data_IF_635195409342
#
_entry.id   IF_635195409342
#
_cell.length_a   1.000
_cell.length_b   1.000
_cell.length_c   1.000
_cell.angle_alpha   90.00
_cell.angle_beta   90.00
_cell.angle_gamma   90.00
#
_symmetry.space_group_name_H-M   'P 1'
#
loop_
_entity.id
_entity.type
_entity.pdbx_description
1 polymer ?
#
# COMPACT_ATOMS: atom_id res chain seq x y z
N UNK A 1 -25.82 -6.55 -26.37
CA UNK A 1 -24.65 -5.97 -25.22
C UNK A 1 -24.36 -6.76 -24.18
N UNK A 2 -23.98 -7.94 -23.76
CA UNK A 2 -23.68 -8.38 -22.60
C UNK A 2 -23.35 -7.89 -21.26
N UNK A 3 -24.28 -7.58 -20.30
CA UNK A 3 -23.79 -6.81 -19.07
C UNK A 3 -22.29 -6.92 -18.60
N UNK A 4 -21.28 -5.67 -18.37
CA UNK A 4 -20.12 -5.56 -17.98
C UNK A 4 -20.27 -7.04 -16.76
N UNK A 5 -19.16 -7.54 -16.35
CA UNK A 5 -19.03 -8.39 -14.64
C UNK A 5 -18.66 -7.53 -14.21
N UNK A 6 -18.70 -7.76 -13.22
CA UNK A 6 -18.34 -6.99 -11.45
C UNK A 6 -17.16 -6.74 -11.65
N UNK A 7 -16.18 -7.73 -12.08
CA UNK A 7 -14.30 -7.42 -12.15
C UNK A 7 -14.35 -6.03 -12.85
N UNK A 8 -14.88 -6.12 -14.35
CA UNK A 8 -14.70 -4.59 -14.89
C UNK A 8 -14.97 -3.59 -14.72
N UNK A 9 -16.57 -3.18 -13.69
CA UNK A 9 -16.68 -2.47 -13.06
C UNK A 9 -15.82 -1.95 -12.43
N UNK A 10 -15.12 -3.09 -11.65
CA UNK A 10 -14.15 -2.57 -10.80
C UNK A 10 -13.06 -1.83 -11.19
N UNK A 11 -12.30 -2.69 -11.96
CA UNK A 11 -11.35 -2.09 -13.26
C UNK A 11 -11.44 -1.17 -13.37
N UNK A 12 -13.27 -0.80 -14.23
CA UNK A 12 -13.49 0.81 -14.70
C UNK A 12 -13.18 1.71 -13.63
N UNK A 13 -13.64 2.11 -12.77
CA UNK A 13 -13.63 2.07 -11.35
C UNK A 13 -12.43 3.08 -11.52
N UNK A 14 -11.24 2.00 -10.95
CA UNK A 14 -9.80 2.40 -10.61
C UNK A 14 -9.20 3.06 -11.39
N UNK A 15 -9.71 2.89 -12.59
CA UNK A 15 -8.35 3.67 -13.95
C UNK A 15 -9.33 4.98 -13.63
N UNK A 16 -10.50 5.63 -13.61
CA UNK A 16 -11.19 6.59 -13.21
C UNK A 16 -10.98 7.34 -12.19
N UNK A 17 -10.62 6.46 -10.89
CA UNK A 17 -9.53 7.45 -9.77
C UNK A 17 -9.02 8.81 -10.41
N UNK A 18 -9.08 10.04 -9.92
CA UNK A 18 -7.88 10.89 -9.86
C UNK A 18 -6.41 10.42 -9.33
N UNK A 19 -6.04 10.89 -10.78
CA UNK A 19 -4.12 10.39 -10.56
C UNK A 19 -3.57 10.91 -9.32
N UNK A 20 -4.00 11.62 -8.34
CA UNK A 20 -3.72 11.92 -6.89
C UNK A 20 -4.07 11.27 -5.94
N UNK A 21 -5.53 10.62 -6.60
CA UNK A 21 -6.20 9.13 -5.19
C UNK A 21 -5.41 8.33 -5.37
N UNK A 22 -5.42 7.42 -4.17
CA UNK A 22 -5.18 6.22 -3.84
C UNK A 22 -6.71 4.87 -4.15
N UNK A 23 -5.91 4.19 -5.48
CA UNK A 23 -6.99 2.82 -5.47
C UNK A 23 -7.63 2.04 -3.98
N UNK A 24 -6.20 1.97 -2.85
CA UNK A 24 -6.58 0.88 -2.52
C UNK A 24 -8.14 0.69 -1.67
N UNK A 25 -9.16 2.00 -0.95
CA UNK A 25 -10.13 1.57 -0.34
C UNK A 25 -10.88 1.32 -1.47
N UNK A 26 -10.38 1.37 -2.52
CA UNK A 26 -11.69 1.00 -3.78
C UNK A 26 -11.17 -1.14 -3.61
N UNK A 27 -9.93 -0.89 -3.63
CA UNK A 27 -9.51 -2.66 -3.76
C UNK A 27 -10.33 -3.23 -2.52
N UNK A 28 -9.99 -2.63 -0.94
CA UNK A 28 -10.27 -3.62 -0.03
C UNK A 28 -11.95 -3.13 -0.30
N UNK A 29 -12.69 -2.48 -0.31
CA UNK A 29 -13.82 -2.34 -0.40
C UNK A 29 -14.60 -3.79 -1.91
N UNK A 30 -13.43 -4.52 -2.48
CA UNK A 30 -13.95 -5.17 -3.22
C UNK A 30 -12.47 -6.72 -3.13
N UNK A 31 -12.29 -6.56 -1.81
CA UNK A 31 -10.93 -7.30 -1.69
C UNK A 31 -11.25 -8.99 -2.41
N UNK A 32 -12.45 -9.79 -2.66
CA UNK A 32 -12.69 -11.16 -3.45
C UNK A 32 -12.43 -10.72 -4.54
N UNK A 33 -12.34 -9.74 -5.36
CA UNK A 33 -12.30 -9.53 -6.69
C UNK A 33 -10.72 -9.45 -7.00
N UNK A 34 -9.82 -9.36 -6.16
CA UNK A 34 -8.03 -9.31 -6.08
C UNK A 34 -7.92 -10.55 -6.06
N UNK A 35 -6.83 -10.89 -6.61
CA UNK A 35 -6.02 -12.08 -6.59
C UNK A 35 -4.72 -11.38 -5.57
N UNK A 36 -4.49 -12.05 -4.41
CA UNK A 36 -3.55 -11.67 -3.12
C UNK A 36 -2.24 -12.92 -3.55
N UNK A 37 -1.17 -12.36 -2.77
CA UNK A 37 -0.13 -13.49 -2.87
C UNK A 37 -0.12 -14.43 -2.21
N UNK A 38 -0.81 -14.44 -0.70
CA UNK A 38 -0.95 -14.91 0.48
C UNK A 38 -2.53 -15.83 0.11
N UNK A 39 -3.02 -15.80 -1.00
CA UNK A 39 -3.96 -16.74 -1.14
C UNK A 39 -3.31 -17.88 -1.89
N UNK A 40 -4.35 -19.02 -2.20
CA UNK A 40 -4.49 -20.07 -2.98
C UNK A 40 -4.60 -19.89 -4.11
N UNK A 41 -3.81 -20.40 -4.95
CA UNK A 41 -3.78 -19.80 -6.44
C UNK A 41 -5.53 -20.81 -6.79
N UNK A 42 -5.63 -22.60 -6.21
CA UNK A 42 -6.39 -23.22 -6.98
C UNK A 42 -8.09 -22.65 -6.55
N UNK A 43 -7.97 -21.82 -4.91
CA UNK A 43 -8.96 -21.43 -4.57
C UNK A 43 -9.47 -20.35 -4.93
N UNK A 44 -8.83 -19.34 -5.42
CA UNK A 44 -8.96 -18.02 -5.86
C UNK A 44 -9.54 -18.05 -7.16
N UNK A 45 -9.26 -19.23 -7.86
CA UNK A 45 -9.43 -19.18 -9.29
C UNK A 45 -10.36 -19.70 -8.90
N UNK A 46 -10.95 -21.18 -8.62
CA UNK A 46 -12.68 -21.86 -8.40
C UNK A 46 -13.45 -20.71 -8.22
N UNK A 47 -13.58 -19.79 -7.15
CA UNK A 47 -13.77 -18.46 -6.74
C UNK A 47 -14.80 -17.78 -8.16
N UNK A 48 -13.16 -17.41 -8.77
CA UNK A 48 -13.25 -16.68 -10.04
C UNK A 48 -14.40 -17.18 -11.23
N UNK A 49 -13.87 -18.33 -11.42
CA UNK A 49 -14.15 -19.17 -12.68
C UNK A 49 -15.69 -19.78 -12.01
N UNK A 50 -16.34 -19.79 -10.98
CA UNK A 50 -17.93 -19.94 -10.51
C UNK A 50 -18.43 -18.77 -10.75
N UNK A 51 -18.05 -17.64 -10.06
CA UNK A 51 -18.99 -16.18 -10.01
C UNK A 51 -18.63 -15.63 -11.59
N UNK A 52 -18.32 -16.00 -12.59
CA UNK A 52 -18.01 -15.15 -13.69
C UNK A 52 -18.30 -16.62 -15.09
N UNK A 53 -17.87 -17.83 -14.58
CA UNK A 53 -18.61 -18.78 -15.77
C UNK A 53 -17.50 -19.01 -16.39
N UNK A 54 -16.19 -19.19 -16.06
CA UNK A 54 -14.68 -19.39 -16.45
C UNK A 54 -14.50 -20.81 -16.57
N UNK A 55 -13.83 -21.37 -17.34
CA UNK A 55 -13.25 -22.92 -17.30
C UNK A 55 -12.29 -23.02 -15.70
N UNK A 56 -12.21 -23.90 -15.32
CA UNK A 56 -11.74 -24.20 -14.20
C UNK A 56 -9.52 -24.72 -14.56
N UNK A 57 -8.82 -23.94 -13.87
CA UNK A 57 -7.75 -24.37 -13.71
C UNK A 57 -7.34 -25.78 -12.79
N UNK A 58 -6.30 -26.32 -13.23
CA UNK A 58 -5.85 -27.29 -12.10
C UNK A 58 -4.22 -26.91 -11.59
N UNK A 59 -4.44 -27.24 -10.79
CA UNK A 59 -3.23 -27.12 -9.15
C UNK A 59 -2.61 -28.38 -9.09
N UNK A 60 -1.73 -29.07 -9.19
CA UNK A 60 -0.75 -29.69 -8.26
C UNK A 60 0.80 -29.36 -8.13
N UNK A 61 0.83 -30.30 -7.22
CA UNK A 61 2.63 -30.26 -6.58
C UNK A 61 2.43 -32.07 -6.37
N UNK A 62 3.86 -31.65 -7.03
CA UNK A 62 4.46 -33.34 -6.57
C UNK A 62 5.73 -33.40 -5.46
N UNK A 63 6.16 -34.54 -5.41
CA UNK A 63 6.86 -34.93 -4.07
C UNK A 63 7.82 -33.94 -4.62
N UNK A 64 8.52 -33.56 -5.72
CA UNK A 64 10.01 -32.61 -5.76
C UNK A 64 9.32 -31.05 -5.74
N UNK A 65 8.13 -31.02 -4.80
CA UNK A 65 8.06 -30.04 -4.42
C UNK A 65 8.35 -28.78 -5.73
N UNK A 66 7.69 -29.17 -6.95
CA UNK A 66 7.48 -28.68 -8.31
C UNK A 66 5.91 -28.41 -8.13
N UNK A 67 5.38 -27.09 -8.26
CA UNK A 67 3.71 -26.29 -8.66
C UNK A 67 4.03 -27.20 -10.25
N UNK A 68 2.64 -27.45 -10.34
CA UNK A 68 2.69 -27.58 -11.93
C UNK A 68 1.06 -27.21 -12.47
N UNK A 69 0.50 -26.17 -12.73
CA UNK A 69 -0.69 -25.18 -13.22
C UNK A 69 -0.89 -25.75 -14.82
N UNK A 70 -2.23 -25.85 -15.03
CA UNK A 70 -2.72 -26.20 -16.15
C UNK A 70 -3.94 -25.31 -16.42
N UNK A 71 -3.91 -24.98 -17.78
CA UNK A 71 -5.41 -23.96 -18.44
C UNK A 71 -5.69 -24.76 -19.86
N UNK A 72 -7.33 -25.56 -19.99
CA UNK A 72 -7.30 -25.75 -21.55
C UNK A 72 -5.73 -26.65 -21.77
N UNK A 73 -5.20 -26.77 -22.70
CA UNK A 73 -4.46 -27.13 -23.19
C UNK A 73 -2.90 -26.71 -22.91
N UNK A 74 -2.74 -25.76 -22.09
CA UNK A 74 -1.80 -25.01 -21.74
C UNK A 74 -0.95 -25.20 -20.01
N UNK A 75 0.17 -25.40 -20.02
CA UNK A 75 0.85 -26.14 -19.00
C UNK A 75 2.38 -25.24 -18.43
N UNK A 76 2.18 -25.15 -17.07
CA UNK A 76 3.80 -24.41 -16.68
C UNK A 76 3.63 -25.20 -15.29
N UNK A 77 5.54 -25.01 -15.40
CA UNK A 77 5.80 -25.88 -14.22
C UNK A 77 6.66 -24.32 -13.11
N UNK A 78 6.98 -24.65 -12.07
CA UNK A 78 7.52 -24.25 -11.26
C UNK A 78 7.71 -25.00 -10.27
N UNK A 79 9.41 -24.52 -9.92
CA UNK A 79 10.08 -24.84 -8.53
C UNK A 79 9.75 -24.08 -7.60
N UNK A 80 9.37 -24.68 -6.48
CA UNK A 80 9.02 -24.36 -4.72
C UNK A 80 10.15 -24.11 -3.98
N UNK A 81 10.33 -23.27 -3.61
CA UNK A 81 12.01 -23.05 -2.56
C UNK A 81 11.36 -22.53 -1.29
N UNK A 82 9.81 -22.49 -0.70
CA UNK A 82 9.68 -22.03 0.49
C UNK A 82 9.53 -20.56 0.65
N UNK A 83 9.69 -19.64 -0.41
CA UNK A 83 10.09 -18.39 -0.55
C UNK A 83 8.90 -17.74 -0.62
N UNK A 84 8.97 -16.54 -0.43
CA UNK A 84 7.92 -15.26 -0.86
C UNK A 84 7.93 -14.69 -2.41
N UNK A 85 9.13 -15.24 -3.14
CA UNK A 85 9.44 -15.68 -4.67
C UNK A 85 8.10 -16.48 -5.31
N UNK A 86 8.15 -17.42 -4.29
CA UNK A 86 7.47 -18.67 -5.05
C UNK A 86 6.33 -18.16 -5.13
N UNK A 87 5.52 -17.19 -4.37
CA UNK A 87 3.77 -16.97 -4.81
C UNK A 87 3.90 -15.55 -6.08
N UNK A 88 4.97 -15.23 -5.87
CA UNK A 88 5.21 -14.42 -7.25
C UNK A 88 5.17 -15.06 -8.30
N UNK A 89 5.81 -16.39 -8.69
CA UNK A 89 6.29 -17.13 -9.06
C UNK A 89 4.95 -17.65 -9.86
N UNK A 90 4.27 -17.96 -9.02
CA UNK A 90 3.23 -18.88 -9.47
C UNK A 90 1.51 -18.52 -9.66
N UNK A 91 1.92 -16.93 -9.50
CA UNK A 91 0.49 -16.12 -9.92
C UNK A 91 1.41 -15.30 -11.70
N UNK A 92 2.52 -15.74 -11.79
CA UNK A 92 3.12 -15.69 -12.93
C UNK A 92 3.07 -16.59 -14.41
N UNK A 93 3.24 -17.77 -13.47
CA UNK A 93 3.02 -18.93 -14.09
C UNK A 93 1.40 -18.81 -14.64
N UNK A 94 0.82 -18.54 -13.63
CA UNK A 94 -0.72 -18.69 -13.96
C UNK A 94 -1.27 -17.74 -14.75
N UNK A 95 -0.28 -16.49 -14.96
CA UNK A 95 -0.80 -15.84 -15.66
C UNK A 95 -0.38 -15.98 -17.30
N UNK A 96 0.75 -16.74 -17.70
CA UNK A 96 1.24 -17.40 -18.05
C UNK A 96 0.09 -18.30 -18.92
N UNK A 97 -0.29 -19.65 -18.36
CA UNK A 97 -1.42 -20.31 -18.94
C UNK A 97 -2.82 -19.92 -19.27
N UNK A 98 -3.32 -18.83 -18.56
CA UNK A 98 -4.93 -18.43 -19.16
C UNK A 98 -4.42 -17.11 -19.91
N UNK A 99 -2.95 -16.91 -20.78
CA UNK A 99 -2.99 -15.57 -21.64
C UNK A 99 -4.04 -15.42 -23.04
N UNK A 100 -4.17 -16.73 -23.15
CA UNK A 100 -5.26 -16.48 -24.45
C UNK A 100 -6.97 -15.94 -24.32
N UNK A 101 -7.15 -16.00 -23.26
CA UNK A 101 -8.07 -15.53 -22.58
C UNK A 101 -8.28 -14.56 -21.91
N UNK A 102 -7.22 -14.71 -20.79
CA UNK A 102 -7.09 -13.56 -19.96
C UNK A 102 -5.55 -12.47 -19.70
N UNK A 103 -5.91 -11.71 -19.19
CA UNK A 103 -4.70 -10.16 -19.07
C UNK A 103 -5.12 -10.67 -17.66
N UNK A 104 -3.82 -10.52 -16.69
CA UNK A 104 -3.71 -10.34 -15.13
C UNK A 104 -2.86 -8.89 -14.83
N UNK A 105 -3.78 -8.37 -14.18
CA UNK A 105 -3.03 -6.67 -13.68
C UNK A 105 -2.47 -7.03 -12.18
N UNK A 106 -1.03 -6.28 -12.04
CA UNK A 106 -0.78 -6.17 -10.49
C UNK A 106 -1.04 -4.44 -10.42
N UNK A 107 -1.83 -4.40 -9.67
CA UNK A 107 -2.13 -3.09 -8.89
C UNK A 107 -0.85 -2.42 -7.91
N UNK A 108 -0.50 -1.50 -8.92
CA UNK A 108 0.62 -0.45 -8.49
C UNK A 108 0.34 0.61 -7.59
N UNK A 109 -0.61 0.89 -7.86
CA UNK A 109 -0.98 2.20 -7.18
C UNK A 109 -1.19 2.28 -5.77
N UNK A 110 -1.99 1.14 -5.17
CA UNK A 110 -2.18 1.18 -3.77
C UNK A 110 -0.52 1.02 -2.94
N UNK A 111 -0.22 1.77 -1.90
CA UNK A 111 0.57 1.98 -0.92
C UNK A 111 0.72 1.13 -0.03
N UNK A 112 0.00 -0.18 -0.07
CA UNK A 112 -0.28 -1.31 0.61
C UNK A 112 0.57 -2.58 0.01
N UNK A 113 1.55 -2.20 -1.45
CA UNK A 113 2.16 -2.92 -2.57
C UNK A 113 2.86 -3.80 -2.00
N UNK A 114 3.06 -4.33 -0.35
CA UNK A 114 3.52 -5.57 0.23
C UNK A 114 2.64 -6.91 0.18
N UNK A 115 0.95 -6.54 -0.04
CA UNK A 115 0.40 -7.61 -0.36
C UNK A 115 -0.14 -8.02 -1.81
N UNK A 116 0.57 -7.20 -2.74
CA UNK A 116 0.87 -7.94 -3.94
C UNK A 116 -0.82 -8.29 -4.65
N UNK A 117 -1.65 -6.91 -4.57
CA UNK A 117 -3.02 -7.21 -5.44
C UNK A 117 -3.31 -7.44 -7.30
N UNK A 118 -3.36 -8.10 -7.34
CA UNK A 118 -3.96 -8.84 -8.82
C UNK A 118 -4.93 -8.57 -9.40
N UNK A 119 -5.28 -8.50 -10.70
CA UNK A 119 -6.87 -8.27 -10.73
C UNK A 119 -6.89 -9.35 -12.59
N UNK A 120 -7.75 -10.37 -12.62
CA UNK A 120 -7.99 -11.51 -13.83
C UNK A 120 -9.04 -10.22 -14.45
N UNK A 121 -8.48 -10.14 -15.83
CA UNK A 121 -9.94 -9.81 -16.62
C UNK A 121 -9.59 -10.43 -18.15
N UNK A 122 -10.87 -10.41 -18.55
CA UNK A 122 -10.84 -10.95 -19.62
C UNK A 122 -10.19 -10.32 -20.73
N UNK A 123 -9.30 -10.63 -21.69
CA UNK A 123 -8.70 -10.49 -22.94
C UNK A 123 -9.19 -9.10 -23.70
N UNK A 124 -10.65 -9.67 -24.02
CA UNK A 124 -11.65 -8.74 -24.72
C UNK A 124 -11.86 -7.25 -24.10
N UNK A 125 -12.31 -7.25 -22.92
CA UNK A 125 -12.95 -6.70 -21.78
C UNK A 125 -11.51 -5.35 -21.49
N UNK A 126 -9.95 -6.23 -21.78
CA UNK A 126 -8.66 -5.33 -21.69
C UNK A 126 -8.61 -4.47 -22.76
N UNK A 127 -8.92 -5.11 -23.61
CA UNK A 127 -8.43 -4.82 -25.07
C UNK A 127 -9.56 -3.83 -25.03
N UNK A 128 -10.31 -3.45 -25.45
CA UNK A 128 -11.89 -2.53 -25.69
C UNK A 128 -11.65 -1.53 -24.36
N UNK A 129 -11.16 -1.57 -23.22
CA UNK A 129 -10.73 -0.29 -22.48
C UNK A 129 -9.65 0.47 -22.89
N UNK A 130 -8.15 -0.84 -23.29
CA UNK A 130 -7.09 0.24 -23.43
C UNK A 130 -7.80 1.07 -25.01
N UNK A 131 -8.92 0.49 -25.80
CA UNK A 131 -8.74 0.93 -27.06
C UNK A 131 -9.62 2.59 -26.21
N UNK A 132 -10.75 2.35 -25.72
CA UNK A 132 -11.17 3.54 -25.25
C UNK A 132 -11.05 4.36 -24.49
N UNK A 133 -10.06 4.07 -23.66
CA UNK A 133 -8.92 4.87 -22.56
C UNK A 133 -8.05 5.31 -22.87
N UNK A 134 -7.41 6.13 -22.16
CA UNK A 134 -5.70 6.67 -22.88
C UNK A 134 -5.14 5.70 -21.86
N UNK A 135 -4.21 4.31 -23.11
CA UNK A 135 -3.22 3.72 -21.81
C UNK A 135 -2.50 4.43 -20.88
N UNK A 136 -2.27 5.80 -20.82
CA UNK A 136 -1.57 6.44 -19.79
C UNK A 136 -2.12 6.11 -18.24
N UNK A 137 -3.51 5.83 -18.65
CA UNK A 137 -4.29 5.58 -17.13
C UNK A 137 -4.15 4.74 -16.33
N UNK A 138 -4.31 3.72 -17.28
CA UNK A 138 -3.91 2.00 -16.95
C UNK A 138 -2.49 1.95 -16.47
N UNK A 139 -1.63 2.25 -17.70
CA UNK A 139 -0.34 2.71 -16.62
C UNK A 139 0.07 3.06 -15.96
N UNK A 140 -0.84 4.17 -15.05
CA UNK A 140 -0.46 4.59 -13.90
C UNK A 140 -1.22 3.93 -12.81
N UNK A 141 -2.23 2.80 -12.94
CA UNK A 141 -2.43 1.89 -11.81
C UNK A 141 -2.19 0.57 -11.93
N UNK A 142 -1.60 0.00 -12.89
CA UNK A 142 -1.54 -1.04 -13.01
C UNK A 142 0.13 -1.51 -14.05
N UNK A 143 0.50 -2.51 -13.36
CA UNK A 143 1.42 -3.37 -14.72
C UNK A 143 0.88 -4.62 -15.19
N UNK A 144 1.37 -4.81 -16.50
CA UNK A 144 0.55 -5.98 -16.99
C UNK A 144 1.02 -7.14 -16.59
N UNK A 145 1.05 -8.45 -16.14
CA UNK A 145 2.14 -9.16 -15.57
C UNK A 145 2.53 -9.92 -17.03
N UNK A 146 3.97 -9.88 -17.28
CA UNK A 146 3.82 -11.18 -18.31
C UNK A 146 4.57 -12.03 -17.57
N UNK A 147 5.36 -12.71 -18.55
CA UNK A 147 6.04 -13.95 -18.77
C UNK A 147 7.36 -14.34 -17.66
N UNK A 148 7.90 -13.02 -17.66
CA UNK A 148 9.19 -12.89 -17.29
C UNK A 148 9.45 -12.29 -15.68
N UNK A 149 9.80 -12.89 -15.08
CA UNK A 149 9.68 -12.98 -13.68
C UNK A 149 10.96 -11.74 -13.06
N UNK A 150 11.79 -11.62 -13.74
CA UNK A 150 12.70 -10.58 -13.62
C UNK A 150 12.39 -9.02 -14.35
N UNK A 151 11.59 -9.19 -15.20
CA UNK A 151 10.95 -8.15 -15.87
C UNK A 151 9.84 -7.37 -14.63
N UNK A 152 9.17 -8.29 -14.31
CA UNK A 152 8.30 -8.21 -13.85
C UNK A 152 8.85 -7.66 -12.56
N UNK A 153 9.30 -7.95 -11.88
CA UNK A 153 10.13 -7.74 -10.62
C UNK A 153 10.73 -6.41 -10.62
N UNK A 154 11.49 -6.24 -11.57
CA UNK A 154 11.92 -4.59 -12.24
C UNK A 154 10.80 -3.48 -12.16
N UNK A 155 10.33 -3.91 -13.00
CA UNK A 155 9.05 -3.12 -13.18
C UNK A 155 8.35 -2.76 -11.84
N UNK A 156 7.93 -3.50 -10.99
CA UNK A 156 6.80 -3.58 -10.24
C UNK A 156 7.55 -2.64 -8.85
N UNK A 157 8.84 -3.21 -8.82
CA UNK A 157 9.62 -2.87 -7.78
C UNK A 157 10.46 -1.77 -7.91
N UNK A 158 10.67 -1.28 -9.04
CA UNK A 158 11.11 0.43 -9.52
C UNK A 158 11.45 0.95 -8.64
N UNK A 159 11.91 2.27 -8.27
CA UNK A 159 12.05 3.08 -7.46
C UNK A 159 10.70 3.76 -7.66
N UNK A 160 10.22 4.31 -8.88
CA UNK A 160 8.76 4.86 -10.09
C UNK A 160 7.95 3.74 -9.55
N UNK A 161 7.42 3.09 -9.15
CA UNK A 161 6.59 2.15 -8.76
C UNK A 161 6.19 1.89 -7.19
N UNK A 162 7.51 1.97 -7.02
CA UNK A 162 7.43 1.46 -4.99
C UNK A 162 6.66 3.33 -4.68
N UNK A 163 5.92 3.57 -5.12
CA UNK A 163 5.17 4.20 -3.75
C UNK A 163 5.23 4.32 -2.82
N UNK A 164 6.37 5.25 -2.53
CA UNK A 164 7.18 4.90 -1.38
C UNK A 164 6.24 4.60 -0.02
N UNK A 165 5.99 3.22 0.10
CA UNK A 165 5.66 2.27 1.36
C UNK A 165 6.26 3.52 2.43
N UNK A 166 5.81 4.20 2.87
CA UNK A 166 6.26 4.65 4.32
C UNK A 166 5.29 3.84 5.28
N UNK A 167 6.15 3.19 5.69
CA UNK A 167 5.06 2.20 6.66
C UNK A 167 4.56 2.81 8.37
N UNK A 168 3.16 2.24 8.75
CA UNK A 168 2.51 2.26 9.78
C UNK A 168 4.04 3.04 11.00
N UNK A 169 5.10 2.71 10.75
CA UNK A 169 5.96 3.58 11.98
C UNK A 169 7.19 4.30 10.74
N UNK A 170 7.37 5.84 11.48
CA UNK A 170 8.49 6.31 10.99
C UNK A 170 9.29 6.93 11.83
N UNK A 171 11.05 6.86 11.59
CA UNK A 171 11.78 7.76 13.04
C UNK A 171 12.17 8.46 12.31
N UNK A 172 11.95 9.95 12.39
CA UNK A 172 13.36 10.88 12.76
C UNK A 172 14.08 11.19 13.07
N UNK A 173 15.69 11.73 12.95
CA UNK A 173 16.20 12.30 13.40
C UNK A 173 16.90 13.60 12.88
N UNK A 174 16.81 14.80 13.84
CA UNK A 174 17.02 15.85 13.08
C UNK A 174 18.15 16.35 13.94
N UNK A 175 19.01 17.07 13.23
CA UNK A 175 20.26 17.99 13.80
C UNK A 175 20.23 19.29 13.87
N UNK A 176 20.74 20.13 14.62
CA UNK A 176 20.75 21.65 14.52
C UNK A 176 19.43 22.23 14.97
N UNK A 177 18.53 21.91 15.04
CA UNK A 177 17.08 22.47 16.13
C UNK A 177 16.49 21.78 17.02
N UNK A 178 15.53 22.53 17.72
CA UNK A 178 14.91 21.98 19.64
C UNK A 178 13.76 21.25 18.30
N UNK A 179 13.65 19.82 19.50
CA UNK A 179 12.70 18.71 19.01
C UNK A 179 10.97 19.86 19.61
N UNK A 180 9.91 19.52 18.53
CA UNK A 180 8.79 20.45 18.73
C UNK A 180 8.22 20.04 19.75
N UNK A 181 7.62 20.79 20.78
CA UNK A 181 6.55 20.83 21.87
C UNK A 181 5.16 20.43 21.33
N UNK A 182 4.68 19.77 22.35
CA UNK A 182 3.71 19.38 21.71
C UNK A 182 2.23 20.03 21.48
N UNK A 183 2.73 21.67 21.49
CA UNK A 183 2.28 22.78 21.25
C UNK A 183 2.10 23.12 20.09
N UNK A 184 3.68 22.83 19.47
CA UNK A 184 3.94 23.17 18.09
C UNK A 184 3.49 21.92 17.26
N UNK A 185 3.04 20.68 17.14
CA UNK A 185 1.82 19.72 17.20
C UNK A 185 1.00 20.73 16.41
N UNK A 186 0.37 20.26 17.54
CA UNK A 186 -1.22 21.37 17.83
C UNK A 186 -1.33 22.27 16.53
N UNK A 187 -0.32 23.39 16.51
CA UNK A 187 -0.59 24.63 15.87
C UNK A 187 0.21 24.03 14.16
N UNK A 188 1.21 23.32 13.89
CA UNK A 188 1.30 23.15 12.71
C UNK A 188 0.17 21.87 12.20
N UNK A 189 -0.56 20.99 12.54
CA UNK A 189 -1.72 20.66 11.91
C UNK A 189 -3.31 21.46 11.96
N UNK A 190 -2.85 22.84 12.81
CA UNK A 190 -3.94 23.63 12.53
C UNK A 190 -3.18 24.44 11.43
N UNK A 191 -2.63 25.17 10.96
CA UNK A 191 -2.11 25.68 9.81
C UNK A 191 -2.57 24.80 8.89
N UNK A 192 -2.77 24.06 8.28
CA UNK A 192 -3.07 22.72 7.70
C UNK A 192 -4.84 22.38 7.53
N UNK A 193 -5.75 23.17 8.30
CA UNK A 193 -7.15 22.78 8.56
C UNK A 193 -7.11 21.61 9.31
N UNK A 194 -6.89 21.11 10.26
CA UNK A 194 -6.89 19.76 11.23
C UNK A 194 -6.45 19.75 12.20
N UNK A 195 -7.89 19.59 13.02
CA UNK A 195 -7.77 19.74 14.71
C UNK A 195 -7.36 18.57 15.11
N UNK A 196 -6.59 18.78 15.87
CA UNK A 196 -5.98 17.43 16.73
C UNK A 196 -5.53 17.99 17.96
N UNK A 197 -5.31 17.08 18.75
CA UNK A 197 -5.50 17.30 20.03
C UNK A 197 -4.56 15.65 20.72
N UNK A 198 -4.25 16.31 22.39
CA UNK A 198 -3.32 15.18 22.59
C UNK A 198 -4.12 14.43 23.26
N UNK A 199 -3.80 13.18 23.71
CA UNK A 199 -4.47 12.15 24.29
C UNK A 199 -3.20 10.95 25.20
N UNK A 200 -3.79 10.57 26.18
CA UNK A 200 -3.46 8.86 26.56
C UNK A 200 -3.97 7.87 25.89
N UNK A 201 -3.66 6.47 26.15
CA UNK A 201 -4.95 5.43 25.57
C UNK A 201 -6.10 5.38 25.70
N UNK A 202 -6.72 5.18 25.39
CA UNK A 202 -8.43 5.90 25.18
C UNK A 202 -8.41 6.61 26.10
N UNK A 203 -7.86 7.67 26.79
CA UNK A 203 -8.33 9.14 27.45
C UNK A 203 -8.87 10.04 26.83
N UNK A 204 -9.58 10.42 27.39
CA UNK A 204 -9.84 11.93 27.06
C UNK A 204 -8.40 12.65 26.28
N UNK A 205 -9.12 13.82 25.71
CA UNK A 205 -8.54 15.26 25.31
C UNK A 205 -7.77 15.69 26.32
N UNK A 206 -6.00 15.93 26.43
CA UNK A 206 -5.12 16.89 27.51
C UNK A 206 -5.10 17.85 26.86
N UNK A 207 -4.51 19.04 27.32
CA UNK A 207 -4.54 20.15 26.83
C UNK A 207 -2.71 20.13 26.75
N UNK A 208 -2.39 20.62 25.51
CA UNK A 208 -0.72 20.46 25.18
C UNK A 208 0.28 20.85 26.66
N UNK A 209 -0.03 21.97 27.53
CA UNK A 209 0.71 22.41 28.54
C UNK A 209 0.79 21.43 29.72
N UNK A 210 -0.02 20.17 29.41
CA UNK A 210 -0.11 18.99 30.39
C UNK A 210 0.76 17.87 29.69
N UNK A 211 0.90 17.85 28.56
CA UNK A 211 1.62 16.82 27.92
C UNK A 211 3.24 17.70 28.20
N UNK A 212 4.03 16.42 28.56
CA UNK A 212 5.78 16.62 28.85
C UNK A 212 6.16 17.35 27.92
N UNK A 213 6.92 18.33 27.75
CA UNK A 213 7.38 19.18 26.55
C UNK A 213 8.59 18.34 26.06
N UNK A 214 9.09 17.67 26.87
CA UNK A 214 10.52 17.26 26.48
C UNK A 214 10.58 15.68 26.48
N UNK A 215 9.51 14.97 26.54
CA UNK A 215 9.44 13.74 26.72
C UNK A 215 8.36 13.10 25.93
N UNK A 216 7.34 13.44 25.12
CA UNK A 216 5.77 13.02 25.27
C UNK A 216 5.97 11.43 24.50
N UNK A 217 6.94 10.87 24.90
CA UNK A 217 6.68 9.34 24.83
C UNK A 217 5.37 8.33 25.56
N UNK A 218 4.91 7.51 24.35
CA UNK A 218 3.81 6.89 25.37
C UNK A 218 2.38 8.20 24.98
N UNK A 219 2.19 9.14 24.22
CA UNK A 219 1.04 9.73 23.92
C UNK A 219 0.93 9.46 22.71
N UNK A 220 -0.41 9.90 22.44
CA UNK A 220 -1.34 9.97 21.14
C UNK A 220 -1.53 11.30 20.51
N UNK A 221 -1.16 11.81 19.50
CA UNK A 221 -1.94 13.24 18.87
C UNK A 221 -3.27 12.29 17.87
N UNK A 222 -4.37 13.26 17.95
CA UNK A 222 -5.44 12.62 17.28
C UNK A 222 -6.26 13.41 16.95
N UNK A 223 -6.87 13.26 15.75
CA UNK A 223 -8.15 14.28 15.13
C UNK A 223 -9.28 14.74 16.35
N UNK A 224 -9.65 15.42 16.83
CA UNK A 224 -10.18 15.76 18.26
C UNK A 224 -11.79 15.42 17.77
N UNK A 225 -12.37 15.32 16.77
CA UNK A 225 -13.26 14.70 16.37
C UNK A 225 -13.36 13.15 16.34
N UNK A 226 -12.33 13.01 16.42
CA UNK A 226 -12.13 10.96 16.92
C UNK A 226 -11.69 11.03 17.71
N UNK A 227 -11.53 11.38 19.10
CA UNK A 227 -11.23 11.14 20.29
C UNK A 227 -12.12 10.21 21.65
N UNK A 228 -13.90 10.79 21.29
CA UNK A 228 -14.44 10.33 21.53
C UNK A 228 -15.04 8.94 20.76
N UNK A 229 -14.39 8.35 19.66
CA UNK A 229 -14.63 7.50 18.96
C UNK A 229 -13.81 6.40 18.78
N UNK A 230 -12.96 6.25 18.81
CA UNK A 230 -11.14 5.61 19.15
C UNK A 230 -10.20 5.77 20.23
N UNK A 231 -9.53 4.51 20.31
CA UNK A 231 -9.22 4.80 21.75
C UNK A 231 -7.20 5.19 21.39
N UNK A 232 -6.73 5.17 19.76
CA UNK A 232 -5.49 5.28 19.80
C UNK A 232 -5.35 7.15 18.81
N UNK A 233 -4.08 7.12 18.17
CA UNK A 233 -3.66 8.18 17.15
C UNK A 233 -2.51 7.74 16.74
N UNK A 234 -1.83 9.08 15.98
CA UNK A 234 -0.64 9.06 16.06
C UNK A 234 0.49 8.90 17.48
N UNK A 235 1.05 7.79 17.49
CA UNK A 235 1.62 6.76 18.81
C UNK A 235 3.04 8.12 18.81
N UNK A 236 3.61 8.19 19.50
CA UNK A 236 4.89 8.78 19.93
C UNK A 236 5.53 7.63 20.61
N UNK A 237 5.94 7.06 20.10
CA UNK A 237 7.01 5.47 20.68
C UNK A 237 8.14 5.95 20.95
N UNK A 238 8.99 6.80 20.33
CA UNK A 238 10.36 7.49 21.36
C UNK A 238 9.79 9.01 21.09
N UNK A 239 10.93 9.72 21.98
CA UNK A 239 11.04 10.67 21.86
C UNK A 239 11.99 11.16 22.89
N UNK A 240 13.75 11.21 21.88
CA UNK A 240 14.67 11.46 22.98
C UNK A 240 15.14 12.76 22.25
N UNK A 241 15.77 13.52 22.85
CA UNK A 241 16.63 15.05 22.96
C UNK A 241 18.20 14.70 23.18
N UNK A 242 19.09 15.23 22.14
CA UNK A 242 20.55 14.86 22.53
C UNK A 242 21.27 16.49 22.25
N UNK A 243 22.08 16.47 22.47
CA UNK A 243 22.97 18.05 22.78
C UNK A 243 22.61 18.88 21.45
N UNK A 244 22.66 18.32 20.11
CA UNK A 244 23.06 18.60 19.07
C UNK A 244 21.58 18.33 17.84
N UNK A 245 20.60 17.58 18.69
CA UNK A 245 19.91 16.60 17.94
C UNK A 245 18.92 16.12 18.42
N UNK A 246 17.78 15.78 17.75
CA UNK A 246 16.47 14.66 18.70
C UNK A 246 16.19 13.77 17.86
N UNK A 247 15.55 12.87 18.27
CA UNK A 247 14.84 11.36 17.66
C UNK A 247 13.49 11.34 18.01
N UNK A 248 12.34 11.47 17.35
CA UNK A 248 11.08 11.02 17.38
C UNK A 248 11.20 9.86 16.56
N UNK A 249 10.20 8.36 17.58
CA UNK A 249 9.94 7.20 16.45
C UNK A 249 8.49 7.40 16.45
N UNK A 250 7.20 7.54 15.66
CA UNK A 250 6.04 7.26 15.59
C UNK A 250 5.51 6.82 14.60
N UNK A 251 4.16 5.90 15.30
CA UNK A 251 3.74 4.88 14.79
C UNK A 251 2.25 5.41 14.74
N UNK A 252 1.82 4.93 13.10
CA UNK A 252 0.27 5.54 12.55
C UNK A 252 -1.06 4.44 13.42
N UNK A 253 -1.55 4.26 14.71
CA UNK A 253 -2.61 3.75 15.27
C UNK A 253 -3.78 4.38 14.96
N UNK A 254 -4.78 3.42 14.59
CA UNK A 254 -6.70 4.04 13.92
C UNK A 254 -6.83 5.50 14.03
N UNK A 255 -5.53 6.13 13.04
CA UNK A 255 -5.59 7.37 12.49
C UNK A 255 -5.98 7.29 10.78
N UNK A 256 -6.54 8.42 10.52
CA UNK A 256 -6.81 8.59 9.25
C UNK A 256 -5.92 8.79 8.52
N UNK A 257 -5.54 8.41 6.94
CA UNK A 257 -4.52 8.70 6.03
C UNK A 257 -4.25 10.42 6.27
N UNK A 258 -5.36 10.97 5.90
CA UNK A 258 -4.95 12.63 6.52
C UNK A 258 -4.18 13.00 7.15
N UNK A 259 -4.27 12.58 8.45
CA UNK A 259 -3.71 12.69 9.49
C UNK A 259 -2.20 12.29 9.37
N UNK A 260 -2.14 11.23 8.95
CA UNK A 260 -0.55 10.69 8.89
C UNK A 260 0.25 10.84 7.61
N UNK A 261 -0.20 11.12 6.65
CA UNK A 261 0.11 12.43 5.47
C UNK A 261 0.32 13.46 5.61
N UNK A 262 -0.34 14.30 6.63
CA UNK A 262 0.12 15.51 7.01
C UNK A 262 1.23 15.72 8.09
N UNK A 263 1.49 14.44 8.89
CA UNK A 263 2.89 14.32 9.54
C UNK A 263 3.15 14.07 8.41
N UNK A 264 3.67 13.28 7.66
CA UNK A 264 4.94 12.82 7.24
C UNK A 264 5.69 14.37 6.15
N UNK A 265 4.19 14.97 5.92
CA UNK A 265 4.86 16.11 5.55
C UNK A 265 5.50 17.23 6.26
N UNK A 266 4.93 17.71 7.27
CA UNK A 266 5.33 18.41 8.49
C UNK A 266 7.06 17.68 8.62
N UNK A 267 7.21 16.17 8.64
CA UNK A 267 8.28 15.61 9.38
C UNK A 267 9.44 16.18 7.73
N UNK A 268 8.93 16.78 6.65
CA UNK A 268 9.73 16.76 5.61
C UNK A 268 9.92 18.49 5.50
N UNK A 269 9.67 19.38 6.58
CA UNK A 269 9.41 20.71 6.04
C UNK A 269 10.73 20.67 7.64
N UNK A 270 11.15 19.92 8.40
CA UNK A 270 12.41 19.71 8.97
C UNK A 270 13.60 19.66 8.14
N UNK A 271 14.51 20.15 8.88
CA UNK A 271 15.84 19.47 8.48
C UNK A 271 16.33 18.70 8.95
N UNK A 272 15.93 17.23 8.87
CA UNK A 272 16.03 16.47 9.51
C UNK A 272 17.02 15.89 8.53
N UNK A 273 18.60 14.89 9.49
CA UNK A 273 19.58 14.57 8.69
C UNK A 273 19.36 12.88 8.19
N UNK A 274 18.32 11.74 8.89
CA UNK A 274 17.70 10.64 8.72
C UNK A 274 16.45 10.73 9.16
N UNK A 275 15.81 9.40 8.01
CA UNK A 275 14.38 9.08 8.06
C UNK A 275 14.65 7.86 7.65
N UNK A 276 13.97 7.30 8.50
CA UNK A 276 13.76 5.97 8.86
C UNK A 276 12.39 5.11 8.69
N UNK A 277 11.75 4.45 7.52
CA UNK A 277 10.67 3.55 7.62
C UNK A 277 10.99 2.13 7.09
N UNK A 278 10.50 1.40 8.44
CA UNK A 278 10.99 0.16 7.99
C UNK A 278 11.97 -0.20 7.85
N UNK A 279 12.79 -0.90 6.75
CA UNK A 279 14.10 -0.98 6.16
C UNK A 279 14.54 0.13 5.47
N UNK A 280 13.72 0.92 5.06
CA UNK A 280 14.38 1.98 4.24
C UNK A 280 14.82 3.62 5.10
N UNK A 281 16.34 3.80 4.28
CA UNK A 281 16.63 5.09 5.53
C UNK A 281 16.35 6.18 4.43
N UNK A 282 16.08 7.27 3.93
CA UNK A 282 15.81 8.44 3.60
C UNK A 282 16.81 9.73 3.94
N UNK A 283 17.31 10.56 2.75
CA UNK A 283 18.04 11.90 3.60
C UNK A 283 16.49 12.44 3.02
N UNK A 284 17.01 13.96 3.53
CA UNK A 284 15.69 14.73 3.74
C UNK A 284 16.11 15.16 1.80
N UNK A 285 16.70 15.30 1.47
CA UNK A 285 16.35 15.54 -0.28
C UNK A 285 15.41 14.87 -0.57
N UNK A 286 15.79 13.28 -1.07
CA UNK A 286 14.68 12.09 -1.16
C UNK A 286 13.42 12.42 -0.54
N UNK A 287 13.34 12.60 0.97
CA UNK A 287 12.27 12.67 1.65
C UNK A 287 11.42 13.91 1.00
N UNK A 288 12.07 14.98 1.17
CA UNK A 288 11.31 16.09 0.85
C UNK A 288 10.69 16.23 -0.74
N UNK A 289 11.30 15.34 -1.96
CA UNK A 289 10.86 14.83 -3.12
C UNK A 289 9.51 13.95 -3.48
N UNK A 290 8.97 13.27 -1.77
CA UNK A 290 8.05 12.60 -2.12
C UNK A 290 7.02 13.13 -1.65
N UNK A 291 6.83 15.16 -1.37
CA UNK A 291 5.98 15.50 -0.85
C UNK A 291 5.74 16.94 -1.98
N UNK A 292 6.65 17.14 -3.13
CA UNK A 292 7.36 18.38 -3.50
C UNK A 292 5.91 18.56 -4.72
#
# INVERSE_FOLDING_TARGET
MKKPNAISQIFCKIIRISSQEDSWPLIEENASAFFWTDSDIEEFWSCLALSEGYDPIRVAIDQAEKMHISYKDKHAEINLTGTRQDRTASILALANVISDDFTVLYCKDSWHSSDLAFLVLPNEIFTDTVNSQKATKINKRFIVVDHDLHRFETEAFSEKNQNLYIGDELTIIVRGTSMPSPADWETWFKKLNIDVGWRHFSGEQIPAERVPQMSYEGWYLQEISKISKTKQGLFFEQSVIYPDSFKITVQKKEVSRKIWNTYLRLTASLDTMFIQSRNKTFRNTEWKSLFG
#
